data_IF_676742213842
#
_entry.id   IF_676742213842
#
_cell.length_a   1.000
_cell.length_b   1.000
_cell.length_c   1.000
_cell.angle_alpha   90.00
_cell.angle_beta   90.00
_cell.angle_gamma   90.00
#
_symmetry.space_group_name_H-M   'P 1'
#
loop_
_entity.id
_entity.type
_entity.pdbx_description
1 polymer ?
#
# COMPACT_ATOMS: atom_id res chain seq x y z
N UNK A 1 6.43 6.31 -1.57
CA UNK A 1 6.82 4.55 -1.22
C UNK A 1 6.12 4.14 -2.41
N UNK A 2 6.89 2.84 -3.39
CA UNK A 2 6.25 2.02 -3.96
C UNK A 2 6.42 0.64 -4.19
N UNK A 3 5.54 -0.10 -3.91
CA UNK A 3 5.38 -1.54 -3.39
C UNK A 3 4.87 -2.54 -4.64
N UNK A 4 5.60 -3.67 -4.59
CA UNK A 4 5.15 -4.50 -5.39
C UNK A 4 4.34 -6.01 -5.02
N UNK A 5 2.94 -5.78 -5.64
CA UNK A 5 2.13 -7.07 -4.99
C UNK A 5 1.94 -7.67 -5.82
N UNK A 6 1.54 -9.11 -6.19
CA UNK A 6 0.92 -9.84 -7.71
C UNK A 6 1.58 -9.06 -8.62
N UNK A 7 2.65 -9.23 -9.12
CA UNK A 7 3.00 -8.70 -10.26
C UNK A 7 2.75 -6.93 -10.38
N UNK A 8 2.50 -6.32 -10.13
CA UNK A 8 2.14 -5.21 -9.92
C UNK A 8 2.20 -3.91 -9.24
N UNK A 9 2.72 -2.80 -9.76
CA UNK A 9 3.23 -1.72 -8.61
C UNK A 9 2.52 -0.71 -8.31
N UNK A 10 2.10 -0.42 -6.85
CA UNK A 10 1.73 0.19 -6.31
C UNK A 10 2.35 1.40 -5.49
N UNK A 11 1.53 2.91 -5.87
CA UNK A 11 2.47 3.66 -5.16
C UNK A 11 1.16 3.95 -3.59
N UNK A 12 1.88 3.99 -2.24
CA UNK A 12 1.15 3.78 -1.05
C UNK A 12 1.37 5.01 -0.81
N UNK A 13 0.67 5.24 0.06
CA UNK A 13 -0.15 6.79 0.46
C UNK A 13 -0.84 6.07 2.39
N UNK A 14 0.56 6.65 3.46
CA UNK A 14 -0.77 6.58 4.32
C UNK A 14 -1.90 7.70 4.79
N UNK A 15 -3.14 6.95 5.05
CA UNK A 15 -4.26 8.11 5.42
C UNK A 15 -3.87 8.70 6.72
N UNK A 16 -4.66 10.26 6.98
CA UNK A 16 -4.32 10.67 8.13
C UNK A 16 -4.87 9.78 9.27
N UNK A 17 -6.00 9.13 9.02
CA UNK A 17 -6.85 7.95 10.36
C UNK A 17 -5.43 7.03 10.84
N UNK A 18 -4.26 7.18 10.33
CA UNK A 18 -2.85 6.62 10.79
C UNK A 18 -2.86 4.84 10.92
N UNK A 19 -3.86 3.99 10.36
CA UNK A 19 -4.10 2.67 10.48
C UNK A 19 -4.75 1.95 9.21
N UNK A 20 -4.47 3.05 7.79
CA UNK A 20 -5.17 2.07 6.71
C UNK A 20 -4.24 3.27 5.78
N UNK A 21 -3.81 2.15 4.39
CA UNK A 21 -3.07 2.69 3.45
C UNK A 21 -3.86 2.67 2.44
N UNK A 22 -3.90 3.42 1.23
CA UNK A 22 -4.04 3.54 0.04
C UNK A 22 -3.11 3.01 -0.91
N UNK A 23 -3.19 2.14 -1.88
CA UNK A 23 -2.56 1.78 -2.74
C UNK A 23 -2.95 2.18 -3.92
N UNK A 24 -2.45 2.72 -4.85
CA UNK A 24 -2.98 3.74 -6.33
C UNK A 24 -1.80 2.71 -6.79
N UNK A 25 -2.56 1.97 -7.95
CA UNK A 25 -1.40 1.62 -8.93
C UNK A 25 -0.90 3.02 -10.09
N UNK A 26 0.54 2.03 -10.33
CA UNK A 26 1.09 3.08 -11.05
C UNK A 26 0.59 3.02 -12.84
N UNK A 27 0.80 2.20 -12.89
CA UNK A 27 0.06 2.10 -14.54
C UNK A 27 -1.23 2.11 -15.13
N UNK A 28 -2.54 1.71 -13.64
CA UNK A 28 -3.81 2.51 -13.79
C UNK A 28 -4.02 3.81 -12.37
N UNK A 29 -3.64 4.60 -12.87
CA UNK A 29 -4.21 5.76 -11.06
C UNK A 29 -5.42 5.89 -10.81
N UNK A 30 -6.74 5.42 -11.97
CA UNK A 30 -7.85 5.03 -11.24
C UNK A 30 -8.50 4.11 -10.72
N UNK A 31 -6.98 2.87 -10.51
CA UNK A 31 -7.53 1.54 -9.79
C UNK A 31 -6.21 1.80 -8.27
N UNK A 32 -7.33 2.06 -7.54
CA UNK A 32 -6.68 2.54 -6.12
C UNK A 32 -7.49 1.40 -4.83
N UNK A 33 -6.52 0.66 -3.99
CA UNK A 33 -7.05 -0.29 -3.09
C UNK A 33 -7.08 0.61 -1.34
N UNK A 34 -7.85 0.59 -0.81
CA UNK A 34 -7.26 0.81 0.53
C UNK A 34 -7.44 -0.13 1.45
N UNK A 35 -6.58 -0.70 1.96
CA UNK A 35 -6.07 -1.36 3.16
C UNK A 35 -6.01 -0.85 4.31
N UNK A 36 -6.19 -1.77 5.22
CA UNK A 36 -5.67 -1.93 6.73
C UNK A 36 -5.04 -2.39 7.10
N UNK A 37 -4.28 -2.02 8.43
CA UNK A 37 -3.06 -2.61 8.87
C UNK A 37 -2.79 -3.92 8.80
N UNK A 38 -3.77 -4.58 8.74
CA UNK A 38 -3.86 -5.99 9.33
C UNK A 38 -3.89 -6.95 7.65
N UNK A 39 -4.49 -6.04 7.13
CA UNK A 39 -4.61 -6.47 5.61
C UNK A 39 -3.04 -6.67 5.03
N UNK A 40 -2.34 -5.12 5.09
CA UNK A 40 -0.87 -4.95 4.74
C UNK A 40 0.07 -6.05 5.18
N UNK A 41 -0.37 -6.47 6.65
CA UNK A 41 0.39 -7.38 7.27
C UNK A 41 0.06 -8.50 6.39
N UNK A 42 -0.83 -9.20 6.37
CA UNK A 42 -1.27 -10.27 5.36
C UNK A 42 -0.54 -10.57 4.55
N UNK A 43 -0.50 -8.97 3.56
CA UNK A 43 0.04 -9.06 2.12
C UNK A 43 1.56 -8.68 2.27
N UNK A 44 2.30 -8.79 3.45
CA UNK A 44 3.46 -8.41 3.85
C UNK A 44 4.12 -7.64 3.12
N UNK A 45 2.91 -6.60 2.69
CA UNK A 45 3.52 -4.86 2.64
C UNK A 45 3.46 -3.66 4.17
N UNK A 46 3.25 -4.35 4.36
CA UNK A 46 3.38 -3.60 5.96
C UNK A 46 4.86 -3.44 6.42
N UNK A 47 5.54 -4.39 6.33
CA UNK A 47 7.64 -3.75 7.08
C UNK A 47 7.83 -3.36 5.88
N UNK A 48 7.58 -3.33 4.95
CA UNK A 48 8.26 -2.59 3.50
C UNK A 48 7.67 -1.02 3.51
N UNK A 49 6.42 -0.60 4.24
CA UNK A 49 5.73 1.16 4.67
C UNK A 49 6.46 1.43 5.43
N UNK A 50 6.34 0.23 6.55
CA UNK A 50 6.75 0.99 8.08
C UNK A 50 7.91 1.08 8.47
N UNK A 51 8.98 0.29 7.91
CA UNK A 51 10.48 0.42 7.95
C UNK A 51 11.37 1.06 6.91
N UNK A 52 10.56 0.99 5.77
CA UNK A 52 11.09 2.54 4.76
C UNK A 52 10.72 3.39 4.71
N UNK A 53 9.74 3.65 5.42
CA UNK A 53 9.27 4.96 5.54
C UNK A 53 9.62 6.33 6.70
#
# INVERSE_FOLDING_TARGET
MTVTHNNKQYTVTKLANGHSYRLTSINKPRESLTLNRWQMHIAGLLEQVEVKA
#
